data_IF_789824123935
#
_entry.id   IF_789824123935
#
_cell.length_a   1.000
_cell.length_b   1.000
_cell.length_c   1.000
_cell.angle_alpha   90.00
_cell.angle_beta   90.00
_cell.angle_gamma   90.00
#
_symmetry.space_group_name_H-M   'P 1'
#
loop_
_entity.id
_entity.type
_entity.pdbx_description
1 polymer ?
#
# COMPACT_ATOMS: atom_id res chain seq x y z
N UNK A 1 4.72 6.65 24.25
CA UNK A 1 4.49 5.09 23.52
C UNK A 1 3.18 5.19 23.95
N UNK A 2 2.30 5.42 22.68
CA UNK A 2 0.71 5.48 22.77
C UNK A 2 0.65 4.28 21.99
N UNK A 3 -0.52 3.35 23.01
CA UNK A 3 -0.83 1.91 22.89
C UNK A 3 -1.89 1.41 21.60
N UNK A 4 -0.85 1.15 20.51
CA UNK A 4 -0.94 0.38 19.23
C UNK A 4 -2.12 -0.85 19.32
N UNK A 5 -2.04 -1.21 20.66
CA UNK A 5 -2.78 -2.24 20.86
C UNK A 5 -4.03 -2.49 20.32
N UNK A 6 -4.89 -1.47 20.34
CA UNK A 6 -6.59 -1.26 19.67
C UNK A 6 -6.83 -1.65 18.26
N UNK A 7 -5.96 -0.57 18.23
CA UNK A 7 -6.12 -0.45 16.25
C UNK A 7 -5.62 -2.10 15.45
N UNK A 8 -4.54 -2.96 16.37
CA UNK A 8 -4.76 -4.11 15.63
C UNK A 8 -5.42 -4.78 15.57
N UNK A 9 -6.78 -4.99 17.14
CA UNK A 9 -7.88 -5.69 16.74
C UNK A 9 -8.92 -5.41 15.88
N UNK A 10 -8.81 -4.35 15.10
CA UNK A 10 -9.64 -4.02 14.08
C UNK A 10 -9.09 -4.53 12.95
N UNK A 11 -8.43 -5.46 12.80
CA UNK A 11 -7.68 -5.57 11.58
C UNK A 11 -8.23 -7.32 11.43
N UNK A 12 -8.90 -7.79 10.45
CA UNK A 12 -8.80 -9.03 9.70
C UNK A 12 -7.38 -9.58 9.79
N UNK A 13 -6.43 -10.35 10.72
CA UNK A 13 -5.48 -10.77 9.99
C UNK A 13 -5.55 -11.82 9.63
N UNK A 14 -6.17 -12.80 9.33
CA UNK A 14 -6.44 -13.88 8.49
C UNK A 14 -6.87 -13.27 6.94
N UNK A 15 -8.02 -13.01 6.44
CA UNK A 15 -8.00 -12.51 5.61
C UNK A 15 -6.83 -11.32 4.91
N UNK A 16 -6.32 -10.99 5.86
CA UNK A 16 -5.42 -9.78 5.12
C UNK A 16 -4.24 -10.29 4.67
N UNK A 17 -3.57 -11.64 5.92
CA UNK A 17 -2.41 -12.59 5.46
C UNK A 17 -2.77 -13.03 4.15
N UNK A 18 -3.96 -14.14 3.96
CA UNK A 18 -4.55 -14.57 2.43
C UNK A 18 -4.13 -13.52 1.31
N UNK A 19 -5.05 -12.37 1.33
CA UNK A 19 -5.17 -11.44 0.73
C UNK A 19 -3.09 -11.24 0.15
N UNK A 20 -2.48 -10.91 1.33
CA UNK A 20 -0.92 -10.84 1.44
C UNK A 20 0.04 -11.64 0.47
N UNK A 21 -0.62 -13.14 0.51
CA UNK A 21 0.03 -14.31 0.36
C UNK A 21 -0.98 -15.03 0.09
N UNK A 22 -1.71 -14.98 -1.53
CA UNK A 22 -2.96 -15.59 -1.90
C UNK A 22 -2.65 -16.91 -2.44
N UNK A 23 -1.82 -17.83 -2.71
CA UNK A 23 -1.40 -19.34 -2.68
C UNK A 23 -0.64 -20.05 -1.64
N UNK A 24 -1.39 -21.30 -1.20
CA UNK A 24 0.49 -21.98 -0.74
C UNK A 24 1.16 -22.31 -1.38
N UNK A 25 2.18 -21.96 -1.16
CA UNK A 25 3.86 -22.62 -1.52
C UNK A 25 3.84 -24.38 -1.93
N UNK A 26 2.57 -24.64 -3.03
CA UNK A 26 2.99 -26.04 -3.02
C UNK A 26 3.76 -26.28 -3.94
N UNK A 27 4.21 -25.86 -4.91
CA UNK A 27 5.56 -25.58 -5.87
C UNK A 27 6.62 -24.86 -5.80
N UNK A 28 7.92 -25.60 -6.56
CA UNK A 28 9.16 -24.48 -6.60
C UNK A 28 9.05 -23.47 -8.16
N UNK A 29 7.77 -23.80 -8.51
CA UNK A 29 7.43 -22.69 -9.39
C UNK A 29 6.03 -22.14 -9.48
N UNK A 30 6.05 -20.83 -8.95
CA UNK A 30 4.87 -20.00 -8.83
C UNK A 30 5.06 -19.28 -10.35
N UNK A 31 4.16 -19.35 -11.13
CA UNK A 31 4.27 -18.36 -12.13
C UNK A 31 5.35 -16.98 -11.67
N UNK A 32 5.96 -16.29 -12.61
CA UNK A 32 6.70 -14.90 -12.37
C UNK A 32 6.14 -13.97 -11.96
N UNK A 33 4.49 -13.16 -12.97
CA UNK A 33 3.90 -12.84 -12.49
C UNK A 33 3.03 -12.49 -10.53
N UNK A 34 2.73 -14.09 -9.92
CA UNK A 34 1.93 -13.90 -8.85
C UNK A 34 3.44 -13.98 -7.95
N UNK A 35 4.81 -14.47 -8.13
CA UNK A 35 5.85 -14.10 -7.46
C UNK A 35 6.40 -12.37 -7.11
N UNK A 36 5.81 -11.83 -8.43
CA UNK A 36 6.07 -10.85 -8.02
C UNK A 36 4.89 -9.76 -7.11
N UNK A 37 3.79 -10.10 -7.61
CA UNK A 37 2.48 -9.74 -6.80
C UNK A 37 2.97 -9.85 -5.60
N UNK A 38 3.39 -10.86 -4.99
CA UNK A 38 3.23 -11.35 -3.32
C UNK A 38 4.39 -10.89 -3.16
N UNK A 39 5.58 -10.25 -3.58
CA UNK A 39 6.99 -9.26 -3.25
C UNK A 39 6.34 -8.03 -3.07
N UNK A 40 5.29 -7.79 -3.84
CA UNK A 40 4.73 -6.24 -4.05
C UNK A 40 4.14 -6.02 -2.58
N UNK A 41 3.05 -7.02 -2.31
CA UNK A 41 2.24 -7.23 -1.70
C UNK A 41 2.76 -7.11 0.00
N UNK A 42 4.02 -7.84 0.45
CA UNK A 42 4.60 -8.14 0.97
C UNK A 42 5.73 -6.71 1.54
N UNK A 43 6.16 -6.53 0.70
CA UNK A 43 7.12 -4.77 0.36
C UNK A 43 6.07 -4.17 1.34
N UNK A 44 5.05 -3.76 0.42
CA UNK A 44 4.01 -2.78 0.85
C UNK A 44 3.42 -2.91 2.26
N UNK A 45 3.32 -4.12 2.75
CA UNK A 45 2.94 -4.46 4.24
C UNK A 45 3.52 -4.05 5.40
N UNK A 46 5.03 -4.35 4.69
CA UNK A 46 5.86 -4.16 5.51
C UNK A 46 7.29 -2.27 5.54
N UNK A 47 6.56 -1.31 4.64
CA UNK A 47 7.13 -0.46 4.64
C UNK A 47 8.35 -0.63 3.96
N UNK A 48 8.72 -1.49 2.72
CA UNK A 48 10.11 -2.21 2.54
C UNK A 48 10.23 -1.49 1.18
N UNK A 49 8.94 -1.14 0.23
CA UNK A 49 9.10 -0.73 -1.56
C UNK A 49 10.26 0.11 -1.39
N UNK A 50 11.27 0.37 -2.35
CA UNK A 50 11.82 0.85 -3.37
C UNK A 50 11.68 2.39 -3.19
N UNK A 51 11.06 3.04 -2.68
CA UNK A 51 10.94 4.61 -2.16
C UNK A 51 12.08 5.63 -1.98
N UNK A 52 12.09 6.51 -2.33
CA UNK A 52 13.33 8.03 -1.97
C UNK A 52 13.41 7.59 -0.56
N UNK A 53 12.67 7.99 0.47
CA UNK A 53 12.60 7.91 1.92
C UNK A 53 13.34 6.58 2.42
N UNK A 54 12.58 5.60 1.48
CA UNK A 54 13.99 4.29 1.80
C UNK A 54 15.11 4.14 1.18
N UNK A 55 15.69 4.89 -0.01
CA UNK A 55 16.93 4.81 -0.81
C UNK A 55 17.91 5.33 0.34
N UNK A 56 16.65 6.78 0.71
CA UNK A 56 18.12 7.54 1.41
C UNK A 56 18.89 7.05 2.53
N UNK A 57 17.54 6.65 3.31
CA UNK A 57 18.06 6.02 4.57
C UNK A 57 18.94 4.81 4.50
N UNK A 58 18.92 4.09 3.17
CA UNK A 58 20.30 3.11 2.47
C UNK A 58 21.20 3.72 1.94
N UNK A 59 21.36 4.40 1.96
CA UNK A 59 22.67 5.60 1.40
C UNK A 59 22.62 7.25 1.00
N UNK A 60 22.84 7.54 2.06
CA UNK A 60 22.55 8.67 2.72
C UNK A 60 23.46 9.84 1.65
N UNK A 61 24.77 8.96 1.06
CA UNK A 61 25.88 9.67 0.13
C UNK A 61 25.49 9.60 -1.43
N UNK A 62 24.55 9.22 -1.65
CA UNK A 62 23.78 9.58 -3.44
C UNK A 62 22.86 9.85 -3.14
N UNK A 63 22.10 9.80 -2.11
CA UNK A 63 20.63 10.61 -2.56
C UNK A 63 20.75 11.73 -1.03
N UNK A 64 20.78 12.66 -1.58
CA UNK A 64 20.75 14.15 -0.99
C UNK A 64 18.66 14.35 0.10
N UNK A 65 18.11 14.12 -0.58
CA UNK A 65 16.89 14.45 -0.33
C UNK A 65 15.95 12.89 -0.32
N UNK A 66 15.17 12.92 0.55
CA UNK A 66 14.26 11.82 0.59
C UNK A 66 12.48 12.35 0.46
N UNK A 67 12.36 13.91 -0.31
CA UNK A 67 11.41 14.27 -1.06
C UNK A 67 11.30 14.02 -2.20
N UNK A 68 9.95 13.38 -2.44
CA UNK A 68 9.29 13.42 -4.01
C UNK A 68 10.06 13.82 -4.84
N UNK A 69 10.43 12.84 -5.95
CA UNK A 69 11.09 13.43 -7.56
C UNK A 69 10.04 14.49 -7.94
N UNK A 70 8.60 13.98 -7.88
CA UNK A 70 7.71 14.83 -8.68
C UNK A 70 7.40 16.15 -8.57
N UNK A 71 6.67 15.90 -7.27
CA UNK A 71 5.95 16.99 -6.01
C UNK A 71 6.74 17.90 -5.97
N UNK A 72 8.45 17.36 -4.89
CA UNK A 72 9.37 18.27 -4.25
C UNK A 72 8.45 18.64 -2.90
N UNK A 73 7.52 18.71 -2.36
CA UNK A 73 6.67 18.86 -1.45
C UNK A 73 6.70 17.96 -0.33
N UNK A 74 6.45 16.47 -0.28
CA UNK A 74 6.14 15.31 0.51
C UNK A 74 7.40 14.71 0.49
N UNK A 75 7.50 14.36 1.62
CA UNK A 75 8.74 12.69 1.58
C UNK A 75 8.01 11.65 0.29
N UNK A 76 8.34 11.23 -0.01
CA UNK A 76 8.33 10.12 -0.86
C UNK A 76 8.04 8.81 -0.06
N UNK A 77 6.98 8.13 0.55
CA UNK A 77 6.76 7.26 1.42
C UNK A 77 5.79 5.94 0.61
N UNK A 78 5.37 4.83 1.45
CA UNK A 78 4.92 4.08 0.97
C UNK A 78 4.02 3.84 0.33
N UNK A 79 3.25 5.38 0.76
CA UNK A 79 1.48 5.42 0.71
C UNK A 79 1.50 6.73 -0.58
N UNK A 80 2.54 7.64 -0.44
CA UNK A 80 2.71 8.98 -1.29
C UNK A 80 3.11 8.35 -2.41
N UNK A 81 3.62 7.88 -3.22
CA UNK A 81 3.96 6.69 -4.76
C UNK A 81 2.36 6.64 -5.18
N UNK A 82 1.62 6.07 -4.10
CA UNK A 82 0.07 6.04 -4.93
C UNK A 82 -0.93 7.36 -4.79
N UNK A 83 -0.54 8.64 -4.38
CA UNK A 83 -1.14 9.92 -3.87
C UNK A 83 -0.70 10.81 -4.25
N UNK A 84 0.50 10.78 -4.78
CA UNK A 84 0.87 11.73 -5.15
C UNK A 84 0.23 12.44 -6.41
N UNK A 85 0.02 13.78 -6.34
CA UNK A 85 -1.08 14.91 -6.72
C UNK A 85 -0.30 15.18 -8.60
N UNK A 86 1.51 15.69 -8.24
CA UNK A 86 2.04 15.95 -9.36
C UNK A 86 2.36 14.84 -10.01
N UNK A 87 1.15 13.43 -10.27
CA UNK A 87 1.64 12.31 -11.31
C UNK A 87 0.92 12.27 -12.36
N UNK A 88 -0.51 13.11 -12.03
CA UNK A 88 -1.78 13.09 -12.22
C UNK A 88 -2.86 14.19 -12.73
N UNK A 89 -3.50 14.32 -13.70
CA UNK A 89 -4.20 15.61 -13.82
C UNK A 89 -5.10 15.78 -12.83
N UNK A 90 -5.78 14.23 -12.49
CA UNK A 90 -6.97 14.20 -11.19
C UNK A 90 -6.35 13.96 -9.99
N UNK A 91 -6.82 13.91 -9.22
CA UNK A 91 -6.18 13.78 -7.99
C UNK A 91 -6.33 12.61 -7.67
N UNK A 92 -5.50 11.41 -7.52
CA UNK A 92 -4.70 10.54 -7.19
C UNK A 92 -5.21 9.25 -6.33
N UNK A 93 -5.77 10.50 -5.30
CA UNK A 93 -6.33 9.75 -3.93
C UNK A 93 -7.56 9.53 -3.95
N UNK A 94 -8.47 10.10 -4.54
CA UNK A 94 -9.84 10.39 -4.98
C UNK A 94 -10.07 9.26 -6.17
N UNK A 95 -9.22 8.81 -6.86
CA UNK A 95 -9.32 8.09 -7.99
C UNK A 95 -9.30 6.69 -7.29
N UNK A 96 -8.68 6.44 -6.60
CA UNK A 96 -7.97 5.36 -5.92
C UNK A 96 -9.17 4.97 -4.71
N UNK A 97 -9.91 5.45 -4.16
CA UNK A 97 -10.77 5.36 -3.22
C UNK A 97 -12.31 5.11 -4.59
N UNK A 98 -11.99 5.74 -5.19
CA UNK A 98 -13.73 5.37 -6.16
C UNK A 98 -13.25 4.08 -7.07
N UNK A 99 -12.18 3.88 -7.14
CA UNK A 99 -12.02 2.00 -7.98
C UNK A 99 -12.14 1.62 -7.15
N UNK A 100 -11.67 0.85 -5.57
CA UNK A 100 -11.90 0.52 -4.03
C UNK A 100 -13.42 0.19 -4.47
N UNK A 101 -14.02 1.22 -4.25
CA UNK A 101 -15.69 1.22 -4.15
C UNK A 101 -15.60 0.16 -5.46
N UNK A 102 -15.50 1.17 -6.62
CA UNK A 102 -16.41 0.20 -7.86
C UNK A 102 -16.14 -1.36 -7.68
N UNK A 103 -14.24 -1.90 -7.44
CA UNK A 103 -14.35 -3.03 -7.42
C UNK A 103 -15.08 -3.72 -6.38
N UNK A 104 -15.15 -3.25 -4.79
CA UNK A 104 -16.24 -3.97 -4.45
C UNK A 104 -17.32 -4.49 -4.75
N UNK A 105 -18.32 -3.33 -5.28
CA UNK A 105 -19.99 -3.37 -5.63
C UNK A 105 -19.34 -4.21 -6.96
N UNK A 106 -18.87 -4.33 -8.06
CA UNK A 106 -18.71 -5.30 -8.75
C UNK A 106 -18.37 -6.62 -8.35
N UNK A 107 -17.51 -6.88 -7.32
CA UNK A 107 -17.32 -8.63 -6.96
C UNK A 107 -18.61 -8.64 -6.08
N UNK A 108 -19.52 -7.88 -5.24
CA UNK A 108 -20.39 -8.42 -4.50
C UNK A 108 -21.42 -8.60 -5.97
N UNK A 109 -21.83 -7.75 -6.86
CA UNK A 109 -22.92 -8.39 -7.89
C UNK A 109 -22.34 -9.36 -8.51
N UNK A 110 -21.10 -9.83 -8.75
CA UNK A 110 -20.56 -11.05 -9.08
C UNK A 110 -21.10 -12.20 -8.60
N UNK A 111 -21.25 -12.30 -7.28
CA UNK A 111 -21.53 -13.14 -6.52
C UNK A 111 -22.88 -13.12 -6.08
N UNK A 112 -23.58 -12.38 -5.95
CA UNK A 112 -25.08 -12.93 -5.43
C UNK A 112 -26.13 -12.92 -6.57
N UNK A 113 -25.61 -12.51 -8.01
CA UNK A 113 -26.56 -12.46 -9.37
C UNK A 113 -27.99 -12.07 -9.13
N UNK A 114 -27.81 -10.89 -8.34
CA UNK A 114 -29.34 -10.72 -8.00
C UNK A 114 -28.79 -8.95 -7.56
N UNK A 115 -30.10 -8.50 -7.72
CA UNK A 115 -30.33 -6.57 -7.63
C UNK A 115 -29.57 -6.29 -6.02
N UNK A 116 -28.50 -5.62 -6.23
CA UNK A 116 -27.71 -5.11 -4.84
C UNK A 116 -28.78 -3.62 -4.80
N UNK A 117 -29.32 -3.33 -3.73
CA UNK A 117 -29.24 -1.78 -3.77
C UNK A 117 -28.08 -0.97 -3.31
N UNK A 118 -27.31 -0.40 -4.59
CA UNK A 118 -26.29 0.28 -4.83
C UNK A 118 -26.02 1.09 -4.05
N UNK A 119 -27.50 2.32 -3.97
CA UNK A 119 -27.03 3.31 -3.31
C UNK A 119 -27.08 3.15 -1.79
N UNK A 120 -27.72 2.51 -1.09
CA UNK A 120 -27.66 1.78 0.64
C UNK A 120 -26.07 1.68 0.28
N UNK A 121 -25.46 0.69 -0.80
CA UNK A 121 -23.91 0.21 -0.37
C UNK A 121 -22.76 1.33 -0.46
N UNK A 122 -22.98 2.03 -1.49
CA UNK A 122 -22.06 3.16 -1.81
C UNK A 122 -22.22 4.02 -0.52
N UNK A 123 -23.54 4.16 -0.27
CA UNK A 123 -23.28 5.40 1.42
C UNK A 123 -22.45 4.91 2.46
N UNK A 124 -22.81 3.28 2.28
CA UNK A 124 -21.82 2.65 3.91
C UNK A 124 -20.29 2.18 3.19
N UNK A 125 -19.87 2.38 1.82
CA UNK A 125 -18.34 2.12 1.78
C UNK A 125 -18.43 3.89 1.72
N UNK A 126 -18.50 4.49 1.87
CA UNK A 126 -18.20 6.16 1.75
C UNK A 126 -17.50 5.61 3.41
N UNK A 127 -17.76 5.28 4.47
CA UNK A 127 -17.18 5.57 5.71
C UNK A 127 -15.25 5.05 5.65
N UNK A 128 -14.98 3.76 4.69
CA UNK A 128 -13.65 3.17 4.25
C UNK A 128 -13.07 4.35 3.76
N UNK A 129 -13.15 5.78 3.03
CA UNK A 129 -12.99 6.22 2.12
C UNK A 129 -12.72 7.46 2.47
N UNK A 130 -13.47 8.35 3.23
CA UNK A 130 -13.70 9.51 4.07
C UNK A 130 -12.97 10.13 4.87
N UNK A 131 -12.16 9.45 5.48
CA UNK A 131 -10.79 9.04 6.39
C UNK A 131 -9.47 10.28 6.65
N UNK A 132 -9.63 10.21 5.04
CA UNK A 132 -8.32 11.02 4.82
C UNK A 132 -7.78 12.40 5.41
N UNK A 133 -8.75 13.14 4.79
CA UNK A 133 -8.98 14.59 5.29
C UNK A 133 -8.80 14.06 7.22
N UNK A 134 -9.09 13.55 7.52
CA UNK A 134 -9.81 13.07 8.90
C UNK A 134 -8.34 12.82 9.94
N UNK A 135 -7.75 12.10 8.90
CA UNK A 135 -6.42 11.26 9.32
C UNK A 135 -4.85 12.88 9.23
N UNK A 136 -5.22 13.26 8.28
CA UNK A 136 -4.30 14.60 8.06
C UNK A 136 -4.66 15.58 9.65
N UNK A 137 -5.62 15.43 9.98
CA UNK A 137 -6.15 17.05 11.08
C UNK A 137 -5.88 15.93 12.20
N UNK A 138 -5.55 14.97 12.06
CA UNK A 138 -4.86 14.20 13.47
C UNK A 138 -6.81 14.11 15.04
N UNK A 139 -7.85 13.97 14.05
CA UNK A 139 -8.96 14.22 14.59
C UNK A 139 -9.39 12.57 14.31
N UNK A 140 -8.91 11.89 13.91
CA UNK A 140 -9.42 10.55 14.40
C UNK A 140 -8.80 9.81 15.60
N UNK A 141 -9.25 9.01 16.17
CA UNK A 141 -8.90 8.25 17.67
C UNK A 141 -7.77 6.96 16.56
N UNK A 142 -7.06 7.20 17.17
CA UNK A 142 -5.90 6.20 16.88
C UNK A 142 -6.06 4.69 16.40
N UNK A 143 -7.55 4.25 17.20
CA UNK A 143 -7.66 2.97 17.06
C UNK A 143 -8.27 2.54 15.77
N UNK A 144 -9.26 3.43 14.80
CA UNK A 144 -9.87 3.39 13.82
C UNK A 144 -9.15 3.32 12.31
N UNK A 145 -9.06 1.60 11.36
CA UNK A 145 -8.61 2.02 10.18
C UNK A 145 -8.94 2.56 8.70
N UNK A 146 -7.75 3.54 8.69
CA UNK A 146 -8.24 4.64 7.47
C UNK A 146 -8.43 3.74 6.25
N UNK A 147 -8.53 4.21 5.21
CA UNK A 147 -8.07 4.01 3.52
C UNK A 147 -6.35 3.96 3.21
N UNK A 148 -5.86 4.48 3.92
CA UNK A 148 -4.33 4.48 3.89
C UNK A 148 -4.10 2.90 4.27
N UNK A 149 -4.41 2.44 5.47
CA UNK A 149 -4.00 1.10 6.04
C UNK A 149 -4.66 -0.07 4.94
N UNK A 150 -5.80 0.41 4.46
CA UNK A 150 -6.37 -0.61 3.08
C UNK A 150 -5.08 -0.35 2.05
N UNK A 151 -4.85 0.87 1.45
CA UNK A 151 -3.83 0.89 0.56
C UNK A 151 -2.72 -0.18 0.58
N UNK A 152 -2.26 -0.21 2.35
CA UNK A 152 -0.87 -0.87 2.72
C UNK A 152 -1.31 -2.17 2.90
N UNK A 153 -2.75 -2.51 2.51
CA UNK A 153 -2.86 -3.90 2.55
C UNK A 153 -3.39 -4.88 3.58
N UNK A 154 -3.43 -4.10 4.82
CA UNK A 154 -4.13 -4.32 5.80
C UNK A 154 -6.24 -4.90 5.13
N UNK A 155 -6.89 -5.74 6.21
CA UNK A 155 -8.17 -5.73 5.82
C UNK A 155 -9.02 -5.09 7.38
N UNK A 156 -9.95 -4.04 7.04
CA UNK A 156 -10.58 -3.80 8.40
C UNK A 156 -11.64 -4.93 8.66
N UNK A 157 -12.11 -5.76 10.46
CA UNK A 157 -12.82 -6.27 10.45
C UNK A 157 -14.14 -5.56 9.96
N UNK A 158 -14.59 -3.61 10.12
CA UNK A 158 -15.91 -3.64 9.91
C UNK A 158 -16.15 -3.54 8.72
N UNK A 159 -15.19 -3.86 7.53
CA UNK A 159 -15.36 -4.30 6.39
C UNK A 159 -15.58 -5.79 5.71
N UNK A 160 -15.23 -6.87 6.61
CA UNK A 160 -15.74 -7.84 6.19
C UNK A 160 -16.79 -8.15 7.33
N UNK A 161 -17.74 -8.07 7.84
CA UNK A 161 -19.00 -7.87 8.69
C UNK A 161 -19.94 -6.82 8.00
N UNK A 162 -19.27 -6.14 6.95
CA UNK A 162 -20.50 -5.79 5.84
C UNK A 162 -20.85 -6.43 5.12
N UNK A 163 -19.62 -6.79 4.64
CA UNK A 163 -19.55 -7.83 3.30
C UNK A 163 -20.48 -9.42 4.11
N UNK A 164 -20.33 -9.73 5.29
CA UNK A 164 -20.89 -10.83 5.74
C UNK A 164 -22.73 -10.33 5.60
N UNK A 165 -22.75 -9.39 6.23
CA UNK A 165 -24.18 -8.76 6.27
C UNK A 165 -25.26 -8.80 4.78
N UNK A 166 -24.38 -7.83 3.55
CA UNK A 166 -25.22 -7.66 2.56
C UNK A 166 -25.28 -9.53 1.89
N UNK A 167 -24.16 -10.22 1.90
CA UNK A 167 -24.24 -11.42 1.33
C UNK A 167 -24.99 -12.08 2.22
N UNK A 168 -25.49 -12.10 3.27
CA UNK A 168 -26.32 -12.70 4.53
C UNK A 168 -25.35 -14.66 4.80
N UNK A 169 -24.04 -14.64 4.32
CA UNK A 169 -23.34 -15.60 3.91
C UNK A 169 -21.97 -14.88 5.04
N UNK A 170 -21.40 -15.88 5.53
CA UNK A 170 -19.84 -15.21 6.10
C UNK A 170 -18.86 -15.56 5.02
N UNK A 171 -19.00 -16.70 4.34
CA UNK A 171 -18.20 -17.48 3.39
C UNK A 171 -17.95 -16.74 2.25
N UNK A 172 -19.43 -16.23 1.82
CA UNK A 172 -19.32 -15.06 0.68
C UNK A 172 -19.37 -13.67 0.71
N UNK A 173 -19.77 -13.17 2.12
CA UNK A 173 -18.79 -12.03 2.31
C UNK A 173 -17.35 -11.63 2.37
N UNK A 174 -16.61 -12.82 2.78
CA UNK A 174 -14.91 -12.91 3.20
C UNK A 174 -14.76 -13.36 1.62
N UNK A 175 -15.24 -13.93 0.79
CA UNK A 175 -14.99 -13.95 -0.35
C UNK A 175 -14.94 -12.80 -1.56
N UNK A 176 -16.23 -12.14 -1.54
CA UNK A 176 -16.36 -10.53 -1.48
C UNK A 176 -14.79 -10.25 -1.39
N UNK A 177 -14.63 -9.57 -0.48
CA UNK A 177 -13.60 -8.90 -0.01
C UNK A 177 -12.20 -9.79 -0.40
N UNK A 178 -12.13 -10.96 -0.58
CA UNK A 178 -10.71 -11.31 -0.92
C UNK A 178 -10.54 -10.98 -2.07
N UNK A 179 -11.46 -11.21 -3.11
CA UNK A 179 -11.35 -11.10 -4.20
C UNK A 179 -11.19 -9.42 -5.51
N UNK A 180 -12.09 -8.59 -4.14
CA UNK A 180 -11.93 -7.09 -4.01
C UNK A 180 -10.75 -6.59 -3.54
N UNK A 181 -9.82 -7.32 -2.71
CA UNK A 181 -8.57 -6.99 -2.39
C UNK A 181 -7.32 -6.96 -3.24
N UNK A 182 -7.82 -8.48 -3.74
CA UNK A 182 -6.74 -9.29 -4.81
C UNK A 182 -6.93 -8.13 -5.88
N UNK A 183 -7.85 -7.81 -6.33
CA UNK A 183 -7.97 -6.48 -7.92
C UNK A 183 -7.52 -5.45 -7.45
N UNK A 184 -7.78 -5.13 -6.35
CA UNK A 184 -7.18 -3.70 -6.00
C UNK A 184 -5.70 -3.44 -5.45
N UNK A 185 -5.15 -4.84 -5.35
CA UNK A 185 -3.17 -5.22 -5.42
C UNK A 185 -3.20 -5.07 -6.53
N UNK A 186 -3.81 -6.18 -7.64
CA UNK A 186 -3.39 -5.80 -9.07
C UNK A 186 -3.34 -4.44 -9.50
N UNK A 187 -4.18 -3.49 -9.17
CA UNK A 187 -4.35 -2.03 -9.70
C UNK A 187 -3.06 -1.19 -8.72
N UNK A 188 -2.88 -1.18 -7.67
CA UNK A 188 -1.47 -0.80 -6.88
C UNK A 188 -0.28 -1.49 -7.53
N UNK A 189 -0.16 -2.40 -7.89
CA UNK A 189 0.77 -2.83 -8.64
C UNK A 189 1.42 -2.39 -10.19
N UNK A 190 0.26 -1.73 -10.79
CA UNK A 190 0.24 -1.67 -11.96
C UNK A 190 0.63 -0.29 -11.76
N UNK A 191 0.31 0.67 -10.43
CA UNK A 191 0.51 2.43 -10.45
C UNK A 191 1.97 2.10 -9.90
N UNK A 192 2.27 0.85 -8.95
CA UNK A 192 3.53 1.21 -8.43
C UNK A 192 5.46 1.17 -9.63
N UNK A 193 4.26 -0.28 -10.97
CA UNK A 193 5.28 0.01 -11.84
C UNK A 193 5.77 0.54 -12.64
N UNK A 194 4.38 1.62 -13.24
CA UNK A 194 4.52 2.78 -13.53
C UNK A 194 5.54 3.97 -13.01
N UNK A 195 5.28 4.36 -11.78
CA UNK A 195 6.28 4.81 -10.72
C UNK A 195 7.69 4.57 -10.45
N UNK A 196 7.78 3.15 -10.43
CA UNK A 196 9.01 2.33 -10.50
C UNK A 196 9.71 3.29 -12.11
N UNK A 197 8.98 3.25 -12.87
CA UNK A 197 9.60 3.78 -14.67
C UNK A 197 10.00 4.63 -14.29
N UNK A 198 8.92 5.98 -13.82
CA UNK A 198 9.36 7.63 -14.06
C UNK A 198 10.76 7.75 -12.97
N UNK A 199 10.57 6.68 -11.66
CA UNK A 199 11.78 7.58 -11.02
C UNK A 199 13.27 6.99 -11.65
N UNK A 200 13.10 5.84 -12.61
CA UNK A 200 14.54 5.18 -13.33
C UNK A 200 14.59 6.20 -14.27
N UNK A 201 13.70 6.92 -14.68
CA UNK A 201 14.20 8.46 -15.62
C UNK A 201 14.58 9.24 -15.32
N UNK A 202 14.04 9.38 -13.99
CA UNK A 202 14.70 10.82 -12.83
C UNK A 202 15.88 10.50 -12.48
N UNK A 203 16.34 9.37 -12.18
CA UNK A 203 17.86 8.32 -11.73
C UNK A 203 18.52 9.10 -12.75
N UNK A 204 18.36 8.71 -13.70
CA UNK A 204 19.07 9.08 -15.40
C UNK A 204 19.15 10.94 -15.43
N UNK A 205 18.34 11.28 -15.10
CA UNK A 205 18.69 13.10 -14.95
C UNK A 205 19.51 13.46 -14.17
N UNK A 206 19.47 12.62 -13.10
CA UNK A 206 20.51 13.43 -11.69
C UNK A 206 21.89 12.79 -12.07
N UNK A 207 21.55 11.97 -13.36
CA UNK A 207 23.60 11.37 -13.12
C UNK A 207 23.97 9.99 -12.42
N UNK A 208 22.95 9.32 -11.41
CA UNK A 208 23.48 8.24 -10.78
C UNK A 208 23.76 6.96 -11.70
N UNK A 209 24.62 6.22 -11.73
CA UNK A 209 24.88 5.11 -12.78
C UNK A 209 24.74 4.40 -11.40
N UNK A 210 24.65 2.83 -12.08
CA UNK A 210 25.05 1.75 -11.70
C UNK A 210 26.11 1.35 -10.58
N UNK A 211 27.20 2.12 -11.10
CA UNK A 211 28.56 2.43 -10.58
C UNK A 211 28.41 2.93 -8.92
N UNK A 212 28.00 3.93 -8.80
CA UNK A 212 27.94 4.86 -7.97
C UNK A 212 27.13 4.24 -6.28
N UNK A 213 26.41 3.02 -6.79
CA UNK A 213 25.43 2.60 -5.93
C UNK A 213 26.53 1.56 -4.98
N UNK A 214 27.87 1.18 -5.73
CA UNK A 214 28.53 0.19 -4.86
C UNK A 214 29.15 1.08 -4.00
N UNK A 215 29.66 2.58 -4.14
CA UNK A 215 30.66 3.32 -3.62
C UNK A 215 30.07 3.78 -2.62
N UNK A 216 28.63 4.13 -2.42
CA UNK A 216 28.09 4.84 -1.35
C UNK A 216 27.72 3.51 0.02
N UNK A 217 27.27 2.41 -0.68
CA UNK A 217 27.25 1.14 0.10
C UNK A 217 28.91 1.14 1.37
N UNK A 218 29.67 1.15 0.45
CA UNK A 218 31.11 1.10 0.93
C UNK A 218 31.34 2.04 2.14
N UNK A 219 31.12 3.04 1.62
CA UNK A 219 31.27 4.33 2.00
C UNK A 219 30.92 4.27 3.55
N UNK A 220 28.92 3.91 3.19
CA UNK A 220 28.37 3.94 4.74
C UNK A 220 28.44 3.18 5.84
N UNK A 221 28.87 1.58 5.48
CA UNK A 221 29.76 0.77 6.24
C UNK A 221 30.99 1.45 6.57
N UNK A 222 31.79 2.14 6.21
CA UNK A 222 33.08 2.52 6.47
C UNK A 222 32.76 3.99 7.94
N UNK A 223 31.84 4.57 7.03
CA UNK A 223 31.21 5.32 8.50
C UNK A 223 30.83 4.76 9.49
N UNK A 224 29.41 3.71 9.42
CA UNK A 224 29.09 2.86 10.49
C UNK A 224 30.48 2.58 11.21
N UNK A 225 30.86 2.00 10.67
CA UNK A 225 32.49 1.48 11.67
C UNK A 225 32.81 2.17 12.10
N UNK A 226 33.72 3.68 11.79
CA UNK A 226 34.17 4.51 12.15
C UNK A 226 32.95 5.17 13.52
N UNK A 227 32.05 5.36 13.40
CA UNK A 227 31.09 5.96 14.48
C UNK A 227 30.96 4.62 15.79
N UNK A 228 31.41 3.23 15.36
CA UNK A 228 31.14 2.54 16.25
C UNK A 228 32.56 2.87 17.44
N UNK A 229 33.38 2.44 16.67
CA UNK A 229 34.97 2.80 17.09
C UNK A 229 34.92 3.93 17.80
N UNK A 230 34.16 5.20 17.57
CA UNK A 230 34.57 6.27 18.37
C UNK A 230 33.68 6.43 19.99
N UNK A 231 32.59 5.53 19.74
CA UNK A 231 32.31 5.09 21.14
C UNK A 231 32.26 4.02 21.75
N UNK A 232 33.18 3.10 21.72
CA UNK A 232 34.00 2.13 22.33
C UNK A 232 35.39 2.73 23.14
#
# INVERSE_FOLDING_TARGET
MVDSSNKTKNIDWDLTWKAAHPSKILSLTSGFSEASIRKFSLKLLNDELPTLSNIYKRNLLLYTTDQCPFCQIEIENNIHIFTCSSQTSTNPLEKLKENFKKILIHEAANILQLKLDLESLKKKLELYTSDFDLCNQHLMEFDQICFLDIIAGLIPNSLVSLFKEIMGSSKDGKLVVLRSIHKFKLLLFQLWKYCCEKFLIWKRSQNIKAKDKKLGRKKLIMLQIWYMNLQA
#
